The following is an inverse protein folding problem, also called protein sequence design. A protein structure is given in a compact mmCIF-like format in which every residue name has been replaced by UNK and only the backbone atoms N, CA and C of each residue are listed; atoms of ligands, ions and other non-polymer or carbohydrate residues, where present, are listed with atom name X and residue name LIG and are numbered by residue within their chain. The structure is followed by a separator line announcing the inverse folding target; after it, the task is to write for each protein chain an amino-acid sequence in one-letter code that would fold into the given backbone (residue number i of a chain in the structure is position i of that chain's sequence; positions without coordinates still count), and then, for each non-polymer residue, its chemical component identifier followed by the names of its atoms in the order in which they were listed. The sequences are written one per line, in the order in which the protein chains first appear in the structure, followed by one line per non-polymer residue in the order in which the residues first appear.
data_IF_353687718862
#
_entry.id   IF_353687718862
#
_cell.length_a   1.000
_cell.length_b   1.000
_cell.length_c   1.000
_cell.angle_alpha   90.00
_cell.angle_beta   90.00
_cell.angle_gamma   90.00
#
_symmetry.space_group_name_H-M   'P 1'
#
loop_
_entity.id
_entity.type
_entity.pdbx_description
1 polymer ?
#
# COMPACT_ATOMS: atom_id res chain seq x y z
N UNK A 1 -25.75 -7.67 4.66
CA UNK A 1 -24.52 -8.60 4.13
C UNK A 1 -23.59 -7.91 3.01
N UNK A 2 -22.39 -8.02 3.27
CA UNK A 2 -21.61 -7.56 2.08
C UNK A 2 -21.40 -8.09 0.73
N UNK A 3 -21.99 -8.13 -0.11
CA UNK A 3 -22.13 -8.51 -1.49
C UNK A 3 -21.09 -8.79 -2.76
N UNK A 4 -20.63 -9.61 -2.44
CA UNK A 4 -19.18 -9.76 -3.26
C UNK A 4 -19.19 -9.48 -4.72
N UNK A 5 -19.60 -10.40 -5.30
CA UNK A 5 -20.63 -10.50 -6.68
C UNK A 5 -21.65 -9.66 -7.24
N UNK A 6 -21.41 -8.19 -7.08
CA UNK A 6 -22.20 -7.19 -7.83
C UNK A 6 -22.01 -6.77 -8.91
N UNK A 7 -22.61 -5.99 -9.80
CA UNK A 7 -22.63 -5.24 -10.96
C UNK A 7 -22.04 -3.59 -9.80
N UNK A 8 -21.17 -2.83 -10.30
CA UNK A 8 -21.25 -2.01 -9.60
C UNK A 8 -20.95 -0.46 -10.49
N UNK A 9 -21.81 0.13 -10.04
CA UNK A 9 -21.00 1.72 -10.47
C UNK A 9 -20.00 2.41 -9.74
N UNK A 10 -19.38 3.72 -10.39
CA UNK A 10 -18.21 3.65 -9.75
C UNK A 10 -18.26 4.25 -8.05
N UNK A 11 -19.70 5.06 -7.89
CA UNK A 11 -20.22 5.67 -6.46
C UNK A 11 -20.03 4.42 -5.75
N UNK A 12 -20.78 3.37 -6.14
CA UNK A 12 -20.74 2.39 -5.02
C UNK A 12 -19.59 1.42 -4.90
N UNK A 13 -18.66 1.86 -5.67
CA UNK A 13 -16.90 1.28 -5.21
C UNK A 13 -16.52 1.40 -3.99
N UNK A 14 -17.05 3.31 -3.99
CA UNK A 14 -16.34 3.94 -3.06
C UNK A 14 -17.04 4.11 -1.87
N UNK A 15 -18.63 3.60 -1.70
CA UNK A 15 -19.67 3.32 -0.74
C UNK A 15 -19.77 2.15 -0.04
N UNK A 16 -19.29 1.29 -0.63
CA UNK A 16 -18.78 -0.26 -0.94
C UNK A 16 -17.73 -0.17 0.37
N UNK A 17 -16.53 0.29 -0.18
CA UNK A 17 -15.32 -0.08 0.85
C UNK A 17 -15.37 0.58 2.20
N UNK A 18 -15.92 1.93 2.33
CA UNK A 18 -16.29 2.55 3.70
C UNK A 18 -17.25 1.74 4.58
N UNK A 19 -18.26 1.17 3.67
CA UNK A 19 -19.37 0.08 4.20
C UNK A 19 -18.62 -0.79 4.27
N UNK A 20 -17.32 -1.35 4.18
CA UNK A 20 -16.91 -2.77 4.96
C UNK A 20 -15.89 -2.50 6.03
N UNK A 21 -15.17 -1.13 6.06
CA UNK A 21 -14.60 -0.72 7.40
C UNK A 21 -15.57 -0.15 8.13
N UNK A 22 -17.06 0.50 8.15
CA UNK A 22 -17.95 0.82 9.18
C UNK A 22 -18.58 -0.58 9.96
N UNK A 23 -18.68 -1.79 9.34
CA UNK A 23 -18.65 -3.24 9.64
C UNK A 23 -18.58 -3.92 10.02
N UNK A 24 -16.43 -4.10 9.49
CA UNK A 24 -15.85 -5.60 9.54
C UNK A 24 -14.52 -4.42 10.42
N UNK A 25 -14.42 -2.94 10.84
CA UNK A 25 -12.94 -2.59 11.03
C UNK A 25 -12.39 -2.92 11.90
N UNK A 26 -13.48 -3.41 12.74
CA UNK A 26 -12.47 -3.90 14.41
C UNK A 26 -11.76 -5.27 14.34
N UNK A 27 -12.76 -5.94 13.46
CA UNK A 27 -12.09 -7.44 12.82
C UNK A 27 -10.64 -7.38 12.55
N UNK A 28 -11.59 -6.65 11.17
CA UNK A 28 -9.79 -6.12 10.04
C UNK A 28 -8.74 -6.08 10.72
N UNK A 29 -8.94 -4.80 11.69
CA UNK A 29 -7.65 -3.84 11.70
C UNK A 29 -6.79 -4.61 13.58
N UNK A 30 -7.80 -5.09 14.05
CA UNK A 30 -7.14 -6.14 14.68
C UNK A 30 -6.53 -7.06 14.27
N UNK A 31 -6.80 -8.01 13.38
CA UNK A 31 -6.13 -9.05 12.67
C UNK A 31 -5.18 -8.65 11.96
N UNK A 32 -5.02 -7.30 11.25
CA UNK A 32 -4.56 -6.81 10.67
C UNK A 32 -2.90 -6.11 11.82
N UNK A 33 -3.18 -5.36 12.73
CA UNK A 33 -2.23 -5.39 13.52
C UNK A 33 -1.44 -6.31 14.22
N UNK A 34 -2.31 -7.73 14.47
CA UNK A 34 -1.40 -9.04 14.85
C UNK A 34 -0.65 -9.46 13.55
N UNK A 35 -1.10 -9.01 12.38
CA UNK A 35 0.01 -10.11 11.33
C UNK A 35 1.20 -9.02 11.19
N UNK A 36 1.12 -7.48 10.92
CA UNK A 36 1.75 -6.77 10.66
C UNK A 36 2.23 -5.64 11.68
N UNK A 37 2.10 -6.04 12.56
CA UNK A 37 2.21 -4.77 13.66
C UNK A 37 3.40 -5.13 14.45
N UNK A 38 4.38 -6.12 14.57
CA UNK A 38 5.56 -6.43 14.54
C UNK A 38 6.69 -6.07 13.61
N UNK A 39 6.52 -6.23 12.65
CA UNK A 39 7.06 -6.29 11.62
C UNK A 39 6.79 -4.43 10.82
N UNK A 40 5.93 -3.44 11.14
CA UNK A 40 5.52 -2.37 11.30
C UNK A 40 6.52 -1.65 12.63
N UNK A 41 6.65 -1.97 13.66
CA UNK A 41 7.72 -1.65 14.93
C UNK A 41 8.37 -1.76 14.47
N UNK A 42 9.11 -3.11 14.25
CA UNK A 42 10.96 -3.50 13.37
C UNK A 42 10.81 -2.24 12.67
N UNK A 43 10.48 -2.06 11.44
CA UNK A 43 10.62 -1.14 10.57
C UNK A 43 10.57 0.02 11.25
N UNK A 44 10.16 0.44 12.28
CA UNK A 44 10.04 1.79 12.84
C UNK A 44 11.66 1.77 14.03
N UNK A 45 11.94 0.65 14.72
CA UNK A 45 12.94 0.64 15.28
C UNK A 45 14.09 0.59 14.31
N UNK A 46 14.40 0.15 13.53
CA UNK A 46 15.74 -0.53 12.49
C UNK A 46 15.90 1.42 12.07
N UNK A 47 14.30 1.95 11.67
CA UNK A 47 14.89 3.17 11.06
C UNK A 47 15.51 4.39 11.85
N UNK A 48 14.98 4.19 12.79
CA UNK A 48 15.42 4.77 13.96
C UNK A 48 16.81 4.77 14.75
N UNK A 49 16.75 3.77 15.06
CA UNK A 49 18.49 3.11 15.23
C UNK A 49 19.39 3.40 14.09
N UNK A 50 18.88 2.96 12.85
CA UNK A 50 19.87 3.04 12.02
C UNK A 50 20.39 4.17 11.10
N UNK A 51 19.77 5.41 11.43
CA UNK A 51 19.57 6.60 10.15
C UNK A 51 19.62 7.79 11.43
N UNK A 52 19.41 7.48 12.93
CA UNK A 52 19.16 8.61 14.05
C UNK A 52 20.29 9.45 13.94
N UNK A 53 21.47 8.94 13.67
CA UNK A 53 23.26 10.17 14.09
C UNK A 53 23.39 10.23 12.36
N UNK A 54 22.80 9.42 11.15
CA UNK A 54 22.78 10.08 9.44
C UNK A 54 21.90 11.28 9.84
N UNK A 55 20.84 11.38 10.00
CA UNK A 55 19.71 12.36 10.06
C UNK A 55 20.24 13.80 11.05
N UNK A 56 20.53 13.28 11.71
CA UNK A 56 21.46 13.88 12.88
C UNK A 56 22.62 15.17 11.80
N UNK A 57 23.54 14.42 11.82
CA UNK A 57 24.29 15.02 10.59
C UNK A 57 23.46 16.25 9.51
N UNK A 58 22.72 15.33 9.09
CA UNK A 58 22.03 16.59 8.14
C UNK A 58 21.36 17.73 8.39
N UNK A 59 20.45 17.08 9.17
CA UNK A 59 19.58 18.19 10.00
C UNK A 59 20.49 19.20 10.96
N UNK A 60 22.02 19.18 11.44
CA UNK A 60 22.18 20.28 12.35
C UNK A 60 23.52 21.05 11.35
N UNK A 61 24.71 20.17 10.39
CA UNK A 61 25.61 21.47 10.20
C UNK A 61 25.16 21.57 8.85
N UNK A 62 24.36 21.29 7.84
CA UNK A 62 24.20 21.93 6.98
C UNK A 62 23.16 23.37 6.80
N UNK A 63 23.27 23.76 7.77
CA UNK A 63 22.59 24.99 8.73
C UNK A 63 23.72 25.58 8.51
N UNK A 64 24.90 25.20 8.84
CA UNK A 64 26.29 26.04 9.47
C UNK A 64 27.16 26.23 8.88
N UNK A 65 26.78 26.11 7.34
CA UNK A 65 27.75 26.13 6.24
C UNK A 65 29.07 25.67 6.44
N UNK A 66 29.48 24.47 6.26
CA UNK A 66 30.50 23.43 6.34
C UNK A 66 30.03 22.01 5.54
N UNK A 67 31.20 22.26 4.20
CA UNK A 67 30.53 21.42 3.17
C UNK A 67 31.37 20.00 3.73
N UNK A 68 32.29 20.16 4.26
CA UNK A 68 32.90 18.61 4.18
C UNK A 68 32.48 17.38 5.30
N UNK A 69 31.54 17.55 6.47
CA UNK A 69 31.46 16.78 7.85
C UNK A 69 30.16 15.50 6.86
N UNK A 70 29.39 15.66 5.97
CA UNK A 70 28.56 14.85 5.54
C UNK A 70 29.32 13.50 4.90
N UNK A 71 30.51 14.01 3.93
CA UNK A 71 31.36 13.15 3.16
C UNK A 71 32.05 12.48 4.07
N UNK A 72 33.08 12.99 5.35
CA UNK A 72 33.40 12.61 6.20
C UNK A 72 32.83 11.43 6.92
N UNK A 73 31.49 11.75 7.44
CA UNK A 73 30.44 10.51 7.86
C UNK A 73 30.33 9.41 7.32
N UNK A 74 29.91 9.74 5.97
CA UNK A 74 29.85 9.02 4.86
C UNK A 74 31.34 8.11 4.75
N UNK A 75 32.26 7.92 4.48
CA UNK A 75 33.22 7.52 4.59
C UNK A 75 33.95 7.19 5.88
N UNK A 76 33.62 6.97 6.99
CA UNK A 76 34.33 6.98 8.32
C UNK A 76 32.78 5.75 8.30
N UNK A 77 31.33 5.42 7.96
CA UNK A 77 30.40 4.87 8.64
C UNK A 77 30.12 3.92 7.26
N UNK A 78 30.58 4.13 6.05
CA UNK A 78 29.90 3.57 5.04
C UNK A 78 29.07 1.90 5.15
N UNK A 79 30.08 1.11 5.91
CA UNK A 79 30.02 -0.29 5.95
C UNK A 79 28.63 -0.20 6.74
N UNK A 80 28.71 0.78 7.89
CA UNK A 80 27.30 0.48 8.24
C UNK A 80 26.10 1.12 8.03
N UNK A 81 26.27 1.98 7.28
CA UNK A 81 24.95 2.65 6.04
C UNK A 81 24.88 1.68 5.19
N UNK A 82 25.67 0.71 4.77
CA UNK A 82 25.15 -0.40 3.79
C UNK A 82 24.45 -1.49 4.64
N UNK A 83 24.71 -1.66 5.52
CA UNK A 83 23.79 -2.52 6.65
C UNK A 83 22.65 -2.08 7.10
N UNK A 84 22.84 -0.63 7.72
CA UNK A 84 21.47 -0.46 7.76
C UNK A 84 20.00 0.06 6.55
N UNK A 85 21.02 0.26 5.58
CA UNK A 85 19.85 0.50 4.34
C UNK A 85 19.38 -0.90 3.59
N UNK A 86 20.31 -1.96 3.78
CA UNK A 86 20.11 -3.50 3.56
C UNK A 86 18.91 -3.73 4.50
N UNK A 87 19.30 -3.55 5.88
CA UNK A 87 17.88 -4.17 6.74
C UNK A 87 16.81 -3.62 6.40
N UNK A 88 16.85 -2.65 6.46
CA UNK A 88 15.22 -1.29 5.53
C UNK A 88 14.85 -1.94 4.83
N UNK A 89 15.80 -1.97 3.55
CA UNK A 89 14.80 -2.92 2.12
C UNK A 89 14.28 -4.01 2.52
N UNK A 90 14.96 -5.29 3.55
CA UNK A 90 14.24 -6.33 3.67
C UNK A 90 13.56 -6.18 4.48
N UNK A 91 13.27 -5.28 5.59
CA UNK A 91 12.31 -5.30 6.85
C UNK A 91 10.76 -4.85 5.53
N UNK A 92 11.49 -3.60 5.35
CA UNK A 92 10.53 -3.03 4.26
C UNK A 92 9.72 -3.76 3.32
N UNK A 93 10.28 -4.78 2.38
CA UNK A 93 10.35 -5.84 1.41
C UNK A 93 9.22 -6.59 2.28
N UNK A 94 9.31 -7.36 3.42
CA UNK A 94 8.44 -8.01 4.37
C UNK A 94 7.39 -7.63 4.32
N UNK A 95 7.58 -6.27 4.86
CA UNK A 95 5.66 -5.61 4.90
C UNK A 95 5.10 -5.47 4.15
N UNK A 96 5.61 -5.03 2.83
CA UNK A 96 5.25 -4.82 1.66
C UNK A 96 4.43 -5.91 1.03
N UNK A 97 5.05 -7.11 1.58
CA UNK A 97 4.16 -8.28 0.97
C UNK A 97 3.06 -8.91 1.70
N UNK A 98 3.01 -8.52 3.15
CA UNK A 98 2.07 -8.72 3.96
C UNK A 98 1.06 -7.80 3.87
N UNK A 99 1.54 -6.73 3.82
CA UNK A 99 0.01 -5.69 3.30
C UNK A 99 -0.23 -5.55 2.12
N UNK A 100 0.13 -5.95 1.42
CA UNK A 100 -0.47 -6.49 -0.01
C UNK A 100 -1.45 -7.95 0.11
N UNK A 101 -1.18 -8.66 0.49
CA UNK A 101 -1.60 -10.05 0.91
C UNK A 101 -2.64 -10.36 2.01
N UNK A 102 -2.34 -9.27 3.35
CA UNK A 102 -3.33 -9.31 4.12
C UNK A 102 -4.99 -9.07 3.54
N UNK A 103 -4.94 -8.11 2.98
CA UNK A 103 -6.60 -7.61 2.33
C UNK A 103 -7.17 -8.78 1.45
N UNK A 104 -6.24 -9.50 1.19
CA UNK A 104 -6.65 -10.21 -0.39
C UNK A 104 -6.97 -11.89 0.33
N UNK A 105 -6.36 -12.22 1.29
CA UNK A 105 -6.56 -13.40 1.96
C UNK A 105 -8.19 -12.85 2.88
N UNK A 106 -8.11 -11.89 3.58
CA UNK A 106 -9.60 -11.39 4.71
C UNK A 106 -10.64 -11.66 3.38
N UNK A 107 -10.40 -10.47 2.36
CA UNK A 107 -11.57 -10.69 1.56
C UNK A 107 -12.22 -12.02 0.72
N UNK A 108 -11.27 -12.92 0.71
CA UNK A 108 -11.07 -14.38 0.21
C UNK A 108 -11.83 -14.95 1.47
N UNK A 109 -11.99 -14.82 2.33
CA UNK A 109 -12.50 -15.51 3.59
C UNK A 109 -13.78 -15.07 3.61
N UNK A 110 -13.96 -13.48 3.33
CA UNK A 110 -15.37 -13.27 3.68
C UNK A 110 -16.24 -13.38 2.47
N UNK A 111 -15.74 -13.33 1.15
CA UNK A 111 -16.13 -13.80 -0.19
C UNK A 111 -16.58 -15.20 0.38
N UNK A 112 -16.15 -16.07 0.78
CA UNK A 112 -16.47 -16.98 1.49
C UNK A 112 -17.17 -17.49 2.44
N UNK A 113 -17.80 -16.67 2.69
CA UNK A 113 -19.24 -16.75 3.41
C UNK A 113 -18.78 -16.23 5.14
N UNK A 114 -17.70 -16.36 5.64
CA UNK A 114 -16.48 -16.41 6.64
C UNK A 114 -17.78 -14.94 7.56
N UNK A 115 -17.69 -14.85 8.71
CA UNK A 115 -18.58 -13.28 9.19
C UNK A 115 -17.09 -12.27 10.07
N UNK A 116 -16.40 -13.56 10.61
CA UNK A 116 -15.24 -12.73 11.37
C UNK A 116 -14.02 -13.84 10.55
N UNK A 117 -13.22 -13.15 10.78
CA UNK A 117 -11.43 -14.02 10.22
C UNK A 117 -10.59 -13.91 11.30
N UNK A 118 -9.86 -14.94 11.49
CA UNK A 118 -9.17 -15.04 12.62
C UNK A 118 -7.72 -14.78 12.10
N UNK A 119 -6.52 -14.35 12.73
CA UNK A 119 -5.51 -13.99 12.59
C UNK A 119 -4.81 -15.26 12.24
N UNK A 120 -5.03 -16.39 13.43
CA UNK A 120 -4.68 -17.74 12.61
C UNK A 120 -4.41 -18.38 11.78
N UNK A 121 -6.14 -17.67 11.02
CA UNK A 121 -6.23 -18.73 9.70
C UNK A 121 -5.57 -17.97 8.44
N UNK A 122 -5.26 -16.18 8.38
CA UNK A 122 -4.68 -15.67 7.37
C UNK A 122 -3.17 -16.34 7.01
N UNK A 123 -2.57 -15.99 8.91
CA UNK A 123 -1.49 -16.94 8.73
C UNK A 123 -1.71 -18.19 8.63
N UNK A 124 -2.40 -19.63 8.64
CA UNK A 124 -2.12 -20.66 8.12
C UNK A 124 -2.59 -20.41 6.51
N UNK A 125 -3.24 -19.55 5.48
CA UNK A 125 -3.23 -19.21 4.15
C UNK A 125 -1.80 -18.81 3.36
N UNK A 126 -1.20 -18.01 4.07
CA UNK A 126 -0.02 -17.52 4.01
C UNK A 126 0.96 -18.24 4.17
N UNK A 127 1.37 -19.62 5.01
CA UNK A 127 1.77 -20.68 5.21
C UNK A 127 1.77 -21.77 4.12
N UNK A 128 0.20 -21.80 3.60
CA UNK A 128 0.05 -23.21 2.82
C UNK A 128 0.23 -22.47 1.55
N UNK A 129 0.23 -20.77 1.37
CA UNK A 129 0.70 -20.74 -0.35
C UNK A 129 1.97 -19.74 -0.20
N UNK A 130 2.69 -20.61 0.56
CA UNK A 130 4.39 -19.91 0.87
C UNK A 130 5.07 -19.96 -0.47
N UNK A 131 5.32 -21.33 -1.30
CA UNK A 131 5.83 -21.18 -2.48
C UNK A 131 5.26 -20.32 -3.72
N UNK A 132 3.96 -20.29 -3.57
CA UNK A 132 3.20 -19.11 -4.47
C UNK A 132 3.48 -18.13 -4.16
N UNK A 133 3.24 -17.47 -3.37
CA UNK A 133 3.84 -15.75 -2.72
C UNK A 133 4.88 -15.49 -2.69
N UNK A 134 6.32 -16.53 -2.91
CA UNK A 134 7.53 -16.30 -3.47
C UNK A 134 7.55 -16.58 -4.86
N UNK A 135 6.99 -17.04 -5.61
CA UNK A 135 6.72 -17.05 -6.46
C UNK A 135 6.49 -15.51 -7.56
N UNK A 136 5.55 -14.93 -6.72
CA UNK A 136 4.51 -13.96 -6.64
C UNK A 136 5.52 -12.45 -6.80
N UNK A 137 6.03 -12.56 -5.28
CA UNK A 137 6.70 -11.44 -4.93
C UNK A 137 7.89 -11.63 -5.79
N UNK A 138 8.83 -12.54 -6.51
CA UNK A 138 10.09 -12.49 -7.41
C UNK A 138 9.49 -11.64 -8.45
N UNK A 139 8.42 -12.70 -9.24
CA UNK A 139 7.58 -11.56 -10.29
C UNK A 139 7.38 -10.30 -9.91
N UNK A 140 6.69 -9.76 -9.13
CA UNK A 140 6.80 -8.13 -8.61
C UNK A 140 7.46 -7.53 -8.47
N UNK A 141 9.20 -7.97 -8.09
CA UNK A 141 10.35 -7.32 -8.01
C UNK A 141 11.36 -7.29 -9.33
N UNK A 142 11.24 -8.73 -10.04
CA UNK A 142 11.81 -8.27 -11.56
C UNK A 142 11.52 -7.96 -12.42
N UNK A 143 9.34 -7.73 -12.56
CA UNK A 143 9.19 -8.01 -13.72
C UNK A 143 8.38 -6.79 -13.77
N UNK A 144 7.61 -6.79 -12.60
CA UNK A 144 6.22 -5.84 -12.59
C UNK A 144 6.85 -4.20 -11.98
N UNK A 145 7.58 -4.12 -11.48
CA UNK A 145 8.53 -3.11 -10.45
C UNK A 145 9.00 -2.26 -11.39
N UNK A 146 10.21 -3.37 -12.03
CA UNK A 146 11.12 -2.96 -13.07
C UNK A 146 9.99 -2.04 -14.80
N UNK A 147 9.04 -2.93 -15.07
CA UNK A 147 8.12 -2.35 -15.75
C UNK A 147 7.26 -1.10 -15.63
N UNK A 148 6.63 -1.35 -14.37
CA UNK A 148 6.13 -0.03 -14.32
C UNK A 148 7.16 0.95 -13.60
N UNK A 149 8.34 0.82 -13.51
CA UNK A 149 8.95 2.17 -13.18
C UNK A 149 9.34 2.84 -14.49
N UNK A 150 9.97 1.86 -15.86
CA UNK A 150 10.12 2.22 -17.00
C UNK A 150 8.95 2.67 -17.21
N UNK A 151 7.41 2.28 -17.74
CA UNK A 151 6.25 3.30 -17.76
C UNK A 151 5.99 4.68 -17.13
N UNK A 152 6.18 4.61 -16.18
CA UNK A 152 6.37 5.96 -15.09
C UNK A 152 7.28 7.14 -15.39
N UNK A 153 8.62 6.66 -15.54
CA UNK A 153 9.65 7.08 -16.19
C UNK A 153 9.64 7.87 -17.58
N UNK A 154 8.77 6.98 -18.35
CA UNK A 154 8.36 7.34 -19.70
C UNK A 154 7.02 8.71 -20.06
N UNK A 155 6.45 8.01 -18.64
CA UNK A 155 5.26 9.02 -18.64
C UNK A 155 5.76 10.59 -17.35
N UNK A 156 6.87 10.22 -16.86
CA UNK A 156 7.01 11.45 -16.78
C UNK A 156 7.58 12.74 -17.64
N UNK A 157 8.52 11.87 -18.34
CA UNK A 157 8.81 12.59 -19.62
C UNK A 157 8.07 13.08 -20.49
N UNK A 158 6.89 12.37 -20.27
CA UNK A 158 5.94 13.29 -21.15
C UNK A 158 5.33 14.80 -20.62
N UNK A 159 5.62 14.95 -19.16
CA UNK A 159 5.31 16.39 -18.48
C UNK A 159 5.95 17.32 -19.30
N UNK A 160 7.27 17.42 -19.95
CA UNK A 160 7.75 18.46 -20.80
C UNK A 160 6.98 19.09 -22.09
N UNK A 161 5.86 17.90 -22.09
CA UNK A 161 4.85 18.15 -23.36
C UNK A 161 3.56 18.78 -22.83
N UNK A 162 3.58 19.11 -21.69
CA UNK A 162 2.01 19.66 -20.76
C UNK A 162 1.67 17.93 -21.00
N UNK A 163 1.54 17.32 -21.80
CA UNK A 163 0.06 15.74 -21.54
C UNK A 163 0.74 15.05 -20.68
N UNK A 164 1.90 15.35 -19.98
CA UNK A 164 2.24 14.12 -19.14
C UNK A 164 1.83 14.56 -17.63
N UNK A 165 1.30 15.16 -17.81
CA UNK A 165 0.38 15.23 -16.38
C UNK A 165 -0.80 14.84 -16.22
N UNK A 166 -1.41 15.02 -17.52
CA UNK A 166 -2.94 13.75 -17.49
C UNK A 166 -2.06 12.23 -17.82
N UNK A 167 -1.22 12.25 -18.26
CA UNK A 167 -0.86 11.11 -18.46
C UNK A 167 -0.56 10.55 -17.17
N UNK A 168 0.21 10.86 -16.09
CA UNK A 168 -0.03 10.08 -14.53
C UNK A 168 -0.72 10.08 -13.87
N UNK A 169 -2.07 11.16 -14.07
CA UNK A 169 -3.26 10.73 -13.71
C UNK A 169 -3.88 9.38 -13.87
N UNK A 170 -4.07 9.41 -15.55
CA UNK A 170 -4.12 8.00 -15.53
C UNK A 170 -3.23 6.77 -15.40
N UNK A 171 -2.06 6.43 -15.17
CA UNK A 171 -1.05 5.98 -15.28
C UNK A 171 -0.96 4.63 -13.85
N UNK A 172 -1.09 6.26 -12.93
CA UNK A 172 -0.67 5.14 -11.27
C UNK A 172 -1.61 4.85 -10.90
N UNK A 173 -3.48 5.62 -10.82
CA UNK A 173 -4.43 4.39 -10.22
C UNK A 173 -4.69 2.93 -11.31
N UNK A 174 -4.72 3.03 -12.71
CA UNK A 174 -4.32 2.00 -13.22
C UNK A 174 -3.47 0.94 -12.93
N UNK A 175 -2.09 1.23 -12.77
CA UNK A 175 -1.13 0.61 -12.18
C UNK A 175 -1.23 -0.23 -11.08
N UNK A 176 -1.78 0.57 -10.33
CA UNK A 176 -2.20 0.37 -8.69
C UNK A 176 -3.38 -0.98 -8.90
N UNK A 177 -4.02 -0.77 -9.52
CA UNK A 177 -5.01 -1.86 -9.57
C UNK A 177 -4.80 -2.86 -10.42
N UNK A 178 -4.27 -2.82 -11.38
CA UNK A 178 -3.70 -3.99 -12.23
C UNK A 178 -2.44 -4.76 -11.35
N UNK A 179 -1.77 -3.99 -10.55
CA UNK A 179 -0.95 -4.92 -9.48
C UNK A 179 -2.00 -5.69 -8.35
N UNK A 180 -2.90 -4.89 -7.90
CA UNK A 180 -4.10 -5.85 -7.32
C UNK A 180 -4.64 -7.05 -7.24
N UNK A 181 -5.41 -6.73 -8.75
CA UNK A 181 -5.80 -7.23 -9.39
C UNK A 181 -4.76 -9.13 -9.83
N UNK A 182 -3.77 -8.40 -10.28
CA UNK A 182 -2.92 -9.80 -10.39
C UNK A 182 -2.34 -10.29 -9.14
N UNK A 183 -2.52 -9.58 -7.97
CA UNK A 183 -2.35 -10.72 -6.70
C UNK A 183 -3.75 -11.39 -6.72
N UNK A 184 -4.98 -11.04 -6.65
CA UNK A 184 -6.04 -11.50 -5.99
C UNK A 184 -6.00 -12.64 -7.13
N UNK A 185 -5.86 -12.46 -8.26
CA UNK A 185 -6.49 -13.26 -9.39
C UNK A 185 -5.57 -14.55 -9.38
N UNK A 186 -3.95 -14.45 -8.85
CA UNK A 186 -2.76 -15.70 -8.96
C UNK A 186 -3.47 -16.11 -7.35
N UNK A 187 -4.13 -15.51 -6.55
CA UNK A 187 -3.68 -16.09 -5.37
C UNK A 187 -5.15 -17.56 -5.31
N UNK A 188 -5.82 -16.32 -5.69
CA UNK A 188 -7.33 -17.10 -5.61
C UNK A 188 -7.70 -18.42 -6.97
N UNK A 189 -6.73 -17.98 -7.95
CA UNK A 189 -7.00 -19.39 -8.91
C UNK A 189 -5.79 -19.93 -8.94
N UNK A 190 -5.69 -21.09 -9.58
CA UNK A 190 -4.74 -21.76 -10.48
C UNK A 190 -3.58 -21.32 -11.71
N UNK A 191 -3.87 -20.18 -11.59
CA UNK A 191 -3.43 -19.50 -12.84
C UNK A 191 -2.15 -19.38 -12.84
N UNK A 192 -1.09 -19.71 -13.67
CA UNK A 192 0.54 -18.49 -13.78
C UNK A 192 0.66 -17.87 -13.51
N UNK A 193 1.35 -17.29 -13.15
CA UNK A 193 2.09 -15.55 -13.14
C UNK A 193 1.29 -14.30 -13.96
N UNK A 194 1.90 -15.23 -15.23
CA UNK A 194 1.85 -14.34 -16.57
C UNK A 194 0.11 -14.67 -16.98
N UNK A 195 -0.49 -15.89 -16.71
CA UNK A 195 -1.83 -15.53 -16.79
C UNK A 195 -2.28 -14.78 -16.31
N UNK A 196 -2.22 -14.64 -14.86
CA UNK A 196 -2.69 -13.89 -13.70
C UNK A 196 -2.77 -12.42 -14.53
N UNK A 197 -1.22 -12.27 -14.31
CA UNK A 197 -0.58 -11.17 -15.43
C UNK A 197 -1.64 -10.43 -16.29
N UNK A 198 -1.77 -11.45 -17.60
CA UNK A 198 -2.31 -10.95 -18.89
C UNK A 198 -4.54 -10.66 -18.22
N UNK A 199 -4.46 -11.53 -17.46
CA UNK A 199 -5.82 -11.09 -16.82
C UNK A 199 -5.97 -9.92 -16.16
N UNK A 200 -5.08 -9.40 -15.23
CA UNK A 200 -5.36 -8.22 -14.43
C UNK A 200 -4.78 -6.97 -15.33
N UNK A 201 -4.45 -7.09 -16.21
CA UNK A 201 -3.98 -5.77 -17.42
C UNK A 201 -5.03 -5.66 -18.19
N UNK A 202 -5.49 -6.93 -18.94
CA UNK A 202 -6.95 -6.99 -19.84
C UNK A 202 -8.18 -6.44 -18.93
N UNK A 203 -8.66 -6.71 -17.44
CA UNK A 203 -9.69 -6.39 -16.66
C UNK A 203 -9.59 -4.91 -16.13
N UNK A 204 -8.92 -4.58 -16.24
CA UNK A 204 -8.64 -2.50 -16.41
C UNK A 204 -9.44 -2.10 -17.60
N UNK A 205 -9.55 -2.69 -19.05
CA UNK A 205 -9.51 -2.18 -20.35
C UNK A 205 -10.95 -3.01 -20.51
N UNK A 206 -11.49 -4.18 -20.46
CA UNK A 206 -12.76 -5.33 -20.94
C UNK A 206 -12.95 -6.04 -20.00
N UNK A 207 -14.08 -6.18 -20.26
CA UNK A 207 -14.88 -7.90 -19.08
C UNK A 207 -13.81 -8.86 -20.16
N UNK A 208 -14.15 -10.15 -19.54
CA UNK A 208 -14.34 -11.07 -20.20
C UNK A 208 -14.62 -11.89 -20.72
N UNK A 209 -16.03 -11.27 -20.85
CA UNK A 209 -17.41 -12.22 -22.02
C UNK A 209 -17.84 -10.87 -23.05
N UNK A 210 -16.41 -9.72 -22.93
CA UNK A 210 -16.65 -8.74 -24.45
C UNK A 210 -17.73 -7.73 -24.41
N UNK A 211 -19.12 -8.76 -24.00
CA UNK A 211 -20.35 -7.98 -24.38
C UNK A 211 -20.92 -7.10 -23.55
N UNK A 212 -19.92 -6.08 -22.29
CA UNK A 212 -20.23 -5.00 -22.00
C UNK A 212 -19.53 -3.79 -21.85
N UNK A 213 -19.91 -2.67 -21.63
CA UNK A 213 -19.15 -1.81 -21.93
C UNK A 213 -17.45 -2.03 -20.36
N UNK A 214 -16.52 -1.01 -21.33
CA UNK A 214 -15.18 -0.75 -20.40
C UNK A 214 -15.08 -0.78 -19.17
N UNK A 215 -15.12 -1.48 -17.91
CA UNK A 215 -14.55 -0.99 -16.51
C UNK A 215 -14.18 -0.11 -16.65
N UNK A 216 -12.88 0.44 -17.36
CA UNK A 216 -12.24 1.31 -17.46
C UNK A 216 -12.43 2.73 -16.40
N UNK A 217 -13.32 3.40 -16.61
CA UNK A 217 -13.51 4.52 -16.12
C UNK A 217 -14.18 4.55 -14.74
N UNK A 218 -15.00 3.54 -14.61
CA UNK A 218 -15.18 3.47 -13.08
C UNK A 218 -14.32 2.83 -11.83
N UNK A 219 -13.45 2.11 -12.36
CA UNK A 219 -11.89 1.44 -12.05
C UNK A 219 -11.26 2.78 -11.39
N UNK A 220 -10.76 2.89 -12.54
CA UNK A 220 -10.03 3.96 -12.97
C UNK A 220 -10.68 5.40 -11.62
N UNK A 221 -11.50 5.89 -11.97
CA UNK A 221 -12.42 7.23 -10.86
C UNK A 221 -11.98 6.44 -9.73
N UNK A 222 -12.89 5.43 -9.57
CA UNK A 222 -12.80 5.16 -8.23
C UNK A 222 -11.95 5.19 -7.37
N UNK A 223 -10.89 4.56 -7.82
CA UNK A 223 -9.16 4.66 -7.46
C UNK A 223 -8.82 5.78 -7.22
N UNK A 224 -8.65 6.56 -8.34
CA UNK A 224 -8.35 7.84 -8.22
C UNK A 224 -8.89 8.64 -6.98
N UNK A 225 -10.19 9.04 -6.56
CA UNK A 225 -10.74 9.57 -5.75
C UNK A 225 -10.08 9.17 -4.10
N UNK A 226 -10.25 7.32 -4.13
CA UNK A 226 -9.37 6.91 -2.75
C UNK A 226 -8.30 7.43 -2.85
N UNK A 227 -7.07 7.34 -3.90
CA UNK A 227 -5.62 7.99 -4.45
C UNK A 227 -5.67 9.18 -3.54
N UNK A 228 -7.04 9.67 -3.82
CA UNK A 228 -6.73 11.64 -3.51
C UNK A 228 -6.60 11.92 -2.19
N UNK A 229 -7.84 10.66 -1.45
CA UNK A 229 -8.47 11.26 -0.26
C UNK A 229 -7.72 10.44 0.94
N UNK A 230 -6.63 9.33 0.23
CA UNK A 230 -5.56 8.59 1.18
C UNK A 230 -4.70 9.80 1.20
N UNK A 231 -4.40 10.56 -0.18
CA UNK A 231 -3.10 11.29 -0.18
C UNK A 231 -3.24 12.77 0.86
N UNK A 232 -4.34 12.93 0.46
CA UNK A 232 -5.12 14.22 1.58
C UNK A 232 -4.85 13.72 3.27
N UNK A 233 -4.93 12.49 4.10
CA UNK A 233 -4.93 12.43 4.82
C UNK A 233 -3.52 12.00 5.75
N UNK A 234 -3.02 11.32 4.89
CA UNK A 234 -1.59 10.94 5.11
C UNK A 234 -0.63 12.37 5.23
N UNK A 235 -0.52 13.30 4.17
CA UNK A 235 0.24 14.40 4.17
C UNK A 235 -0.26 15.21 5.20
N UNK A 236 -1.09 15.50 5.79
CA UNK A 236 -1.76 15.79 7.23
C UNK A 236 -0.62 15.31 8.30
N UNK A 237 -0.75 13.83 8.16
CA UNK A 237 -0.16 13.26 9.68
C UNK A 237 1.40 13.30 9.12
N UNK A 238 1.78 13.44 8.12
CA UNK A 238 3.76 12.96 7.52
C UNK A 238 3.78 15.14 8.23
N UNK A 239 3.10 15.84 7.70
CA UNK A 239 3.12 17.48 8.11
C UNK A 239 3.66 17.94 9.47
N UNK A 240 2.82 16.82 10.49
CA UNK A 240 3.04 17.13 12.12
C UNK A 240 4.44 16.82 12.52
N UNK A 241 4.95 15.64 12.48
CA UNK A 241 6.58 16.11 12.79
C UNK A 241 7.35 16.40 11.99
N UNK A 242 6.78 16.86 10.68
CA UNK A 242 8.25 17.73 9.86
C UNK A 242 7.85 19.40 10.08
N UNK A 243 6.42 19.74 10.96
CA UNK A 243 6.45 20.97 11.34
C UNK A 243 7.06 21.29 13.20
N UNK A 244 7.14 19.77 13.56
CA UNK A 244 7.47 19.91 15.02
C UNK A 244 9.00 19.77 15.33
N UNK A 245 9.53 19.04 13.75
CA UNK A 245 11.00 20.07 13.45
C UNK A 245 11.72 21.10 13.39
N UNK A 246 10.26 21.45 12.13
CA UNK A 246 10.99 22.87 11.46
C UNK A 246 10.99 23.83 13.01
N UNK A 247 9.77 23.87 13.93
CA UNK A 247 9.66 24.89 14.90
C UNK A 247 10.66 24.67 15.89
N UNK A 248 11.49 23.36 16.08
CA UNK A 248 12.81 22.64 17.16
C UNK A 248 13.73 23.78 16.60
N UNK A 249 14.29 23.29 15.59
CA UNK A 249 15.80 24.27 14.71
C UNK A 249 15.62 25.83 14.64
N UNK A 250 14.10 26.11 14.27
CA UNK A 250 14.29 27.79 14.47
C UNK A 250 14.13 28.35 15.72
N UNK A 251 13.48 27.89 16.54
CA UNK A 251 13.84 28.56 18.41
C UNK A 251 14.80 28.19 19.18
N UNK A 252 15.79 27.03 18.30
CA UNK A 252 17.56 26.77 19.02
C UNK A 252 18.43 27.51 18.45
N UNK A 253 18.19 27.94 17.50
CA UNK A 253 19.03 29.43 17.36
C UNK A 253 19.67 29.97 18.02
N UNK A 254 19.27 30.67 18.84
CA UNK A 254 19.73 31.45 19.23
C UNK A 254 20.39 31.16 21.36
N UNK A 255 21.04 29.96 21.14
CA UNK A 255 21.61 29.03 21.86
C UNK A 255 23.12 28.74 21.30
N UNK A 256 24.60 29.40 22.29
CA UNK A 256 25.20 29.12 21.32
C UNK A 256 26.33 27.73 22.09
N UNK A 257 25.73 26.72 21.62
CA UNK A 257 25.77 25.40 21.65
C UNK A 257 25.34 24.22 20.79
N UNK A 258 25.54 25.00 19.64
CA UNK A 258 24.83 24.09 18.32
C UNK A 258 26.40 23.31 17.69
N UNK A 259 26.22 22.62 18.77
CA UNK A 259 26.91 21.25 17.77
C UNK A 259 26.52 19.90 18.59
N UNK A 260 25.05 19.88 19.10
CA UNK A 260 24.93 18.73 19.67
C UNK A 260 23.61 18.13 18.54
N UNK A 261 23.55 16.73 18.13
CA UNK A 261 22.90 16.02 17.23
C UNK A 261 21.25 16.77 17.29
N UNK A 262 20.20 17.33 16.93
CA UNK A 262 18.77 17.38 17.73
C UNK A 262 17.77 16.27 17.78
N UNK A 263 18.54 15.14 17.10
CA UNK A 263 17.64 13.87 16.80
C UNK A 263 18.33 12.73 17.71
N UNK A 264 19.61 13.10 18.42
CA UNK A 264 20.19 12.42 19.45
C UNK A 264 19.79 12.03 20.64
N UNK A 265 19.47 13.28 21.12
CA UNK A 265 18.79 13.60 22.65
C UNK A 265 16.95 12.73 22.19
N UNK A 266 16.36 13.09 23.75
CA UNK A 266 15.16 12.45 24.04
C UNK A 266 14.07 13.32 22.94
N UNK A 267 14.23 14.28 22.17
CA UNK A 267 13.80 15.04 20.79
C UNK A 267 13.44 14.33 19.69
N UNK A 268 14.54 13.24 20.12
CA UNK A 268 14.69 12.75 18.61
C UNK A 268 14.27 11.32 18.70
N UNK A 269 14.29 10.66 20.22
CA UNK A 269 12.99 9.63 20.28
C UNK A 269 11.43 10.35 19.96
N UNK A 270 11.01 11.22 20.74
CA UNK A 270 9.42 11.87 20.47
C UNK A 270 9.45 12.20 19.11
N UNK A 271 10.51 12.88 17.83
CA UNK A 271 9.84 12.69 16.93
C UNK A 271 9.95 11.79 16.14
N UNK A 272 10.91 10.84 16.36
CA UNK A 272 10.92 9.31 15.69
C UNK A 272 9.19 8.93 15.83
N UNK A 273 8.75 8.92 17.03
CA UNK A 273 8.10 7.84 17.77
C UNK A 273 6.58 8.54 16.80
N UNK A 274 6.72 10.13 16.58
CA UNK A 274 5.76 10.71 15.96
C UNK A 274 5.73 10.56 14.57
N UNK A 275 6.63 10.72 14.00
CA UNK A 275 6.69 9.68 12.61
C UNK A 275 6.04 8.28 12.47
N UNK A 276 6.00 7.71 13.59
CA UNK A 276 6.31 5.84 13.75
C UNK A 276 4.66 5.74 13.46
N UNK A 277 3.99 6.76 14.02
CA UNK A 277 2.56 7.07 14.15
C UNK A 277 2.13 7.15 12.90
N UNK A 278 2.61 7.94 12.02
CA UNK A 278 2.21 8.59 11.07
C UNK A 278 2.27 7.29 9.58
N UNK A 279 3.53 6.37 10.11
CA UNK A 279 3.57 5.10 9.08
C UNK A 279 2.02 4.36 9.46
N UNK A 280 2.21 4.70 10.68
CA UNK A 280 0.49 3.27 11.35
C UNK A 280 -0.54 3.82 10.63
N UNK A 281 -0.34 5.06 10.68
CA UNK A 281 -2.15 5.45 10.33
C UNK A 281 -2.08 5.62 8.68
N UNK A 282 -0.63 5.78 8.00
CA UNK A 282 -0.77 5.54 6.40
C UNK A 282 -0.99 3.88 5.91
N UNK A 283 -0.46 2.91 6.24
CA UNK A 283 -0.36 1.53 6.11
C UNK A 283 -2.24 1.25 6.87
N UNK A 284 -2.74 1.79 7.74
CA UNK A 284 -4.00 1.86 7.80
C UNK A 284 -5.22 2.06 6.79
N UNK A 285 -4.88 3.51 6.26
CA UNK A 285 -5.64 4.18 5.06
C UNK A 285 -5.00 3.50 3.73
N UNK A 286 -3.72 3.08 3.74
CA UNK A 286 -4.00 2.26 2.29
C UNK A 286 -4.74 1.06 2.15
N UNK A 287 -5.13 0.35 3.02
CA UNK A 287 -6.41 -0.82 3.69
C UNK A 287 -7.79 -0.20 2.76
N UNK A 288 -7.95 1.25 3.08
CA UNK A 288 -9.14 1.30 1.96
C UNK A 288 -8.59 1.08 0.59
N UNK A 289 -7.76 1.37 -0.12
CA UNK A 289 -7.43 1.23 -1.40
C UNK A 289 -7.45 0.01 -1.72
N UNK A 290 -6.52 -0.95 -0.53
CA UNK A 290 -6.63 -2.41 -1.44
C UNK A 290 -7.72 -3.35 -1.17
N UNK A 291 -8.92 -2.61 -0.17
CA UNK A 291 -10.57 -3.11 0.08
C UNK A 291 -11.05 -2.95 -1.55
N UNK A 292 -11.03 -1.71 -1.45
CA UNK A 292 -11.66 -0.86 -2.94
C UNK A 292 -11.12 -2.17 -4.27
N UNK A 293 -9.71 -2.02 -4.42
CA UNK A 293 -9.46 -3.00 -5.81
C UNK A 293 -9.78 -4.24 -5.22
N UNK A 294 -9.98 -5.26 -4.23
CA UNK A 294 -11.13 -6.18 -4.11
C UNK A 294 -12.18 -6.24 -4.45
N UNK A 295 -13.13 -4.82 -4.87
CA UNK A 295 -14.04 -4.99 -4.72
C UNK A 295 -14.75 -5.19 -6.32
N UNK A 296 -13.09 -3.91 -6.67
CA UNK A 296 -13.35 -4.18 -8.44
C UNK A 296 -12.89 -5.41 -9.45
N UNK A 297 -12.13 -6.08 -8.21
CA UNK A 297 -11.48 -7.65 -8.56
C UNK A 297 -12.79 -8.62 -8.69
N UNK A 298 -13.93 -8.57 -7.55
CA UNK A 298 -15.21 -9.29 -8.03
C UNK A 298 -15.53 -8.93 -9.00
N UNK A 299 -15.72 -7.75 -9.12
CA UNK A 299 -16.86 -6.99 -10.21
C UNK A 299 -16.25 -7.87 -11.31
N UNK A 300 -15.02 -7.65 -11.54
CA UNK A 300 -14.79 -7.98 -13.01
C UNK A 300 -14.71 -9.47 -13.46
N UNK A 301 -14.63 -10.65 -12.03
CA UNK A 301 -15.24 -11.78 -12.87
C UNK A 301 -16.43 -12.40 -12.37
N UNK A 302 -17.36 -11.74 -13.82
CA UNK A 302 -18.33 -11.74 -14.26
C UNK A 302 -18.91 -13.22 -14.58
N UNK A 303 -17.87 -14.35 -14.83
CA UNK A 303 -18.18 -15.74 -14.37
C UNK A 303 -18.94 -16.18 -13.74
N UNK A 304 -18.28 -15.76 -12.40
CA UNK A 304 -18.60 -15.78 -11.00
C UNK A 304 -20.38 -15.51 -10.86
N UNK A 305 -20.85 -14.52 -11.55
CA UNK A 305 -21.82 -13.20 -11.00
C UNK A 305 -23.07 -14.46 -11.53
N UNK A 306 -23.18 -15.02 -12.94
CA UNK A 306 -23.92 -15.75 -13.06
C UNK A 306 -24.42 -16.66 -12.09
N UNK A 307 -23.49 -17.82 -11.78
CA UNK A 307 -23.77 -19.11 -10.47
C UNK A 307 -24.62 -18.35 -9.46
N UNK A 308 -24.62 -16.84 -8.89
CA UNK A 308 -25.13 -16.04 -7.56
C UNK A 308 -26.65 -16.03 -8.56
N UNK A 309 -26.48 -15.22 -9.57
CA UNK A 309 -27.71 -15.04 -10.55
C UNK A 309 -28.67 -16.24 -10.98
N UNK A 310 -28.00 -17.06 -10.70
CA UNK A 310 -29.21 -18.64 -11.22
C UNK A 310 -29.56 -18.76 -9.24
N UNK A 311 -28.94 -18.89 -8.45
CA UNK A 311 -28.76 -19.01 -7.04
C UNK A 311 -30.21 -18.07 -6.69
N UNK A 312 -30.54 -16.96 -6.75
CA UNK A 312 -31.02 -15.75 -6.45
C UNK A 312 -32.70 -16.20 -7.60
N UNK A 313 -32.12 -16.57 -8.15
CA UNK A 313 -33.52 -17.31 -9.38
C UNK A 313 -34.60 -18.76 -9.00
N UNK A 314 -33.25 -19.14 -8.25
CA UNK A 314 -34.34 -20.70 -7.89
C UNK A 314 -34.84 -20.11 -6.12
N UNK A 315 -34.24 -19.08 -5.98
CA UNK A 315 -34.95 -18.83 -4.44
C UNK A 315 -36.06 -17.72 -4.55
N UNK A 316 -36.71 -17.54 -5.78
CA UNK A 316 -37.74 -16.86 -5.76
C UNK A 316 -39.07 -17.86 -5.66
N UNK A 317 -38.91 -18.95 -6.59
CA UNK A 317 -39.90 -20.05 -6.00
C UNK A 317 -39.80 -20.07 -4.97
N UNK A 318 -39.49 -20.15 -3.79
CA UNK A 318 -39.52 -20.83 -2.20
C UNK A 318 -40.07 -19.92 -1.44
N UNK A 319 -40.20 -19.01 -1.99
CA UNK A 319 -41.04 -17.67 -0.87
C UNK A 319 -42.20 -17.23 -1.69
N UNK A 320 -42.92 -17.94 -2.35
CA UNK A 320 -44.46 -17.21 -3.08
C UNK A 320 -45.24 -18.65 -2.78
#
# INVERSE_FOLDING_TARGET
MIKFYNNRDFGSFITDSFGFFKTKAGNYFKNFLLINGMVLILLIVVIFFGFKDFLGEIFNKNFTGGTDYFEKYLHENLGLMIINIVLVLAVYSLLMILNLLYPVFYLKRIAQGQDEVEAHEIISDLKTNFTKIIKLYLGLILLVIPAAALLLAISYVMVFFIIGIPVLLFVVPTLFNAVLFLVYDYIYTERGFFGSLSYALRSQFSYQNGREKSPYWKYWGSTTILFLMYNVVTTIFMAIPALILIFRLTVTTSSSNINNNPLADEFGVLITFVYGISIVISAFLMNVLYVNAGFQYFDSRRDLHQKNEFQEIDTIGLNA
#
